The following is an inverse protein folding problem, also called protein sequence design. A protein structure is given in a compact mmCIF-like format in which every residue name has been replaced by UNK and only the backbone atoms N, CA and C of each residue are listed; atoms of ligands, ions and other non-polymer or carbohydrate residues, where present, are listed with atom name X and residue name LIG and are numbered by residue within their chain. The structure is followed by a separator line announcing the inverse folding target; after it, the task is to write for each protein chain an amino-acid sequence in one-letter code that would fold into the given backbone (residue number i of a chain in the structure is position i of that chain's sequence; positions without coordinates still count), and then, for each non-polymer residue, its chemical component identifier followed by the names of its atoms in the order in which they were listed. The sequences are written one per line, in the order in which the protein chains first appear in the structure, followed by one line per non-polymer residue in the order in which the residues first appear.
data_IF_056760077272
#
_entry.id   IF_056760077272
#
_cell.length_a   1.000
_cell.length_b   1.000
_cell.length_c   1.000
_cell.angle_alpha   90.00
_cell.angle_beta   90.00
_cell.angle_gamma   90.00
#
_symmetry.space_group_name_H-M   'P 1'
#
loop_
_entity.id
_entity.type
_entity.pdbx_description
1 polymer ?
#
# COMPACT_ATOMS: atom_id res chain seq x y z
N UNK A 1 -27.22 -1.79 -20.10
CA UNK A 1 -26.10 -2.51 -19.95
C UNK A 1 -24.86 -1.88 -20.08
N UNK A 2 -23.99 -1.44 -18.74
CA UNK A 2 -22.87 -1.12 -18.56
C UNK A 2 -21.53 -1.26 -19.28
N UNK A 3 -20.99 -1.50 -20.37
CA UNK A 3 -20.07 -1.74 -21.12
C UNK A 3 -18.84 -1.63 -20.26
N UNK A 4 -18.11 -2.46 -19.75
CA UNK A 4 -16.54 -2.24 -19.24
C UNK A 4 -15.57 -2.58 -19.29
N UNK A 5 -14.16 -1.87 -19.77
CA UNK A 5 -13.30 -2.42 -20.74
C UNK A 5 -12.25 -2.39 -19.85
N UNK A 6 -11.51 -3.32 -20.08
CA UNK A 6 -10.14 -3.76 -19.37
C UNK A 6 -8.90 -3.86 -20.15
N UNK A 7 -7.85 -2.44 -19.70
CA UNK A 7 -7.02 -3.18 -20.54
C UNK A 7 -5.86 -2.38 -19.51
N UNK A 8 -4.64 -3.25 -20.18
CA UNK A 8 -3.10 -2.70 -19.51
C UNK A 8 -2.71 -1.47 -19.76
N UNK A 9 -1.94 -0.51 -19.16
CA UNK A 9 -1.71 0.60 -19.79
C UNK A 9 0.13 0.31 -19.38
N UNK A 10 0.85 -0.44 -19.17
CA UNK A 10 2.51 -0.50 -18.60
C UNK A 10 3.26 -1.65 -19.02
N UNK A 11 4.10 -2.14 -19.28
CA UNK A 11 4.94 -3.85 -19.58
C UNK A 11 6.31 -2.74 -18.73
N UNK A 12 6.32 -3.65 -17.20
CA UNK A 12 7.68 -2.90 -16.78
C UNK A 12 8.06 -1.42 -16.16
N UNK A 13 8.94 -1.03 -16.94
CA UNK A 13 8.79 0.42 -16.73
C UNK A 13 8.30 1.22 -18.21
N UNK A 14 7.95 0.22 -19.21
CA UNK A 14 7.50 1.09 -20.57
C UNK A 14 5.91 1.01 -20.94
N UNK A 15 5.33 2.20 -21.59
CA UNK A 15 4.17 2.37 -21.22
C UNK A 15 3.74 1.54 -22.79
N UNK A 16 2.79 1.29 -23.11
CA UNK A 16 1.60 1.08 -23.66
C UNK A 16 1.28 2.44 -24.30
N UNK A 17 2.04 2.91 -25.48
CA UNK A 17 1.77 3.74 -25.94
C UNK A 17 0.31 4.44 -26.76
N UNK A 18 -0.39 3.31 -27.09
CA UNK A 18 -1.56 2.96 -28.06
C UNK A 18 -2.52 3.23 -26.74
N UNK A 19 -2.11 3.02 -25.06
CA UNK A 19 -3.05 3.35 -24.08
C UNK A 19 -3.32 4.60 -23.51
N UNK A 20 -2.52 5.45 -23.98
CA UNK A 20 -2.47 6.66 -23.30
C UNK A 20 -3.78 7.42 -24.94
N UNK A 21 -3.70 6.85 -25.79
CA UNK A 21 -4.44 7.30 -26.95
C UNK A 21 -6.04 6.93 -26.99
N UNK A 22 -6.08 5.60 -26.48
CA UNK A 22 -7.42 5.26 -25.95
C UNK A 22 -7.93 5.71 -24.92
N UNK A 23 -7.05 6.10 -24.05
CA UNK A 23 -8.14 6.34 -22.69
C UNK A 23 -7.76 7.75 -22.68
N UNK A 24 -7.43 8.68 -23.38
CA UNK A 24 -8.15 9.72 -23.97
C UNK A 24 -9.28 9.79 -24.73
N UNK A 25 -9.41 9.39 -25.30
CA UNK A 25 -10.41 8.77 -26.50
C UNK A 25 -11.87 8.57 -25.55
N UNK A 26 -11.47 7.93 -24.75
CA UNK A 26 -12.90 7.38 -23.96
C UNK A 26 -13.13 8.60 -22.81
N UNK A 27 -12.40 9.13 -22.25
CA UNK A 27 -12.65 10.59 -21.83
C UNK A 27 -13.23 11.95 -22.51
N UNK A 28 -12.28 11.80 -23.82
CA UNK A 28 -12.81 12.85 -24.27
C UNK A 28 -14.70 12.65 -25.11
N UNK A 29 -15.07 10.98 -24.87
CA UNK A 29 -16.45 10.52 -25.02
C UNK A 29 -16.82 10.63 -24.11
N UNK A 30 -16.41 11.57 -22.59
CA UNK A 30 -17.12 11.60 -21.47
C UNK A 30 -17.62 10.44 -20.92
N UNK A 31 -16.44 8.95 -21.23
CA UNK A 31 -16.84 8.02 -20.11
C UNK A 31 -15.42 8.45 -18.54
N UNK A 32 -16.29 7.66 -17.96
CA UNK A 32 -15.50 7.85 -16.97
C UNK A 32 -14.73 6.63 -16.39
N UNK A 33 -13.00 7.32 -16.08
CA UNK A 33 -11.88 6.10 -16.06
C UNK A 33 -11.61 6.19 -14.91
N UNK A 34 -11.22 4.59 -14.29
CA UNK A 34 -10.13 4.66 -13.06
C UNK A 34 -9.55 3.37 -13.49
N UNK A 35 -8.03 4.13 -13.12
CA UNK A 35 -7.20 3.22 -12.90
C UNK A 35 -6.32 2.50 -11.67
N UNK A 36 -6.92 1.28 -12.14
CA UNK A 36 -6.76 0.12 -10.98
C UNK A 36 -5.00 -0.30 -11.00
N UNK A 37 -4.27 -0.46 -10.10
CA UNK A 37 -3.09 -0.75 -9.89
C UNK A 37 -3.01 -1.95 -8.48
N UNK A 38 -1.55 -2.58 -8.48
CA UNK A 38 -1.67 -3.34 -7.53
C UNK A 38 -0.27 -2.98 -6.93
N UNK A 39 0.12 -2.24 -7.21
CA UNK A 39 1.57 -1.45 -6.72
C UNK A 39 1.30 -0.90 -5.41
N UNK A 40 2.09 -1.37 -4.39
CA UNK A 40 2.04 -1.07 -3.18
C UNK A 40 3.49 -0.59 -2.61
N UNK A 41 4.37 0.36 -3.13
CA UNK A 41 5.73 1.03 -3.26
C UNK A 41 5.53 2.40 -3.87
N UNK A 42 4.60 3.05 -4.74
CA UNK A 42 4.35 4.02 -5.00
C UNK A 42 3.28 5.04 -5.04
N UNK A 43 3.56 5.98 -4.68
CA UNK A 43 2.34 6.89 -4.15
C UNK A 43 1.25 7.18 -5.48
N UNK A 44 0.19 7.91 -5.10
CA UNK A 44 -0.60 8.28 -5.72
C UNK A 44 -0.77 9.55 -6.73
N UNK A 45 0.13 10.09 -6.01
CA UNK A 45 0.74 11.49 -6.53
C UNK A 45 2.09 10.95 -7.80
N UNK A 46 2.82 9.81 -7.57
CA UNK A 46 3.89 9.52 -8.37
C UNK A 46 3.06 9.07 -9.52
N UNK A 47 2.27 8.09 -9.34
CA UNK A 47 1.41 7.92 -10.49
C UNK A 47 1.02 8.14 -10.99
N UNK A 48 0.33 9.60 -10.70
CA UNK A 48 -0.35 10.42 -11.66
C UNK A 48 0.48 11.47 -11.95
N UNK A 49 1.81 11.29 -11.25
CA UNK A 49 2.99 12.48 -12.27
C UNK A 49 3.63 12.09 -13.41
N UNK A 50 3.69 10.26 -13.31
CA UNK A 50 4.28 9.35 -14.41
C UNK A 50 3.48 8.53 -15.15
N UNK A 51 1.94 9.17 -15.20
CA UNK A 51 0.76 9.17 -16.74
C UNK A 51 0.79 10.37 -16.97
N UNK A 52 1.00 12.11 -16.52
CA UNK A 52 1.53 13.16 -17.22
C UNK A 52 2.51 13.00 -17.85
N UNK A 53 3.61 12.02 -17.69
CA UNK A 53 4.65 11.75 -18.12
C UNK A 53 4.76 11.62 -19.95
N UNK A 54 3.55 10.48 -19.78
CA UNK A 54 3.37 9.57 -20.94
C UNK A 54 2.18 9.98 -21.69
N UNK A 55 1.84 10.88 -21.83
CA UNK A 55 0.77 11.61 -22.53
C UNK A 55 -0.68 11.41 -22.22
N UNK A 56 -1.02 10.78 -21.00
CA UNK A 56 -2.31 10.76 -20.59
C UNK A 56 -2.73 12.31 -20.26
N UNK A 57 -3.96 12.29 -20.39
CA UNK A 57 -4.80 13.62 -20.24
C UNK A 57 -4.74 14.12 -18.74
N UNK A 58 -4.63 15.58 -18.38
CA UNK A 58 -4.24 15.86 -17.21
C UNK A 58 -5.29 15.75 -16.23
N UNK A 59 -6.49 15.31 -16.76
CA UNK A 59 -7.69 15.35 -15.80
C UNK A 59 -7.70 13.92 -15.26
N UNK A 60 -6.86 13.16 -15.49
CA UNK A 60 -6.40 11.85 -14.72
C UNK A 60 -5.28 12.23 -13.67
N UNK A 61 -6.33 12.99 -12.28
CA UNK A 61 -5.60 13.02 -11.33
C UNK A 61 -5.26 11.55 -10.42
N UNK A 62 -4.41 11.97 -9.15
CA UNK A 62 -4.53 10.94 -8.32
C UNK A 62 -5.95 10.25 -7.58
N UNK A 63 -7.35 11.52 -8.00
CA UNK A 63 -8.25 10.52 -7.25
C UNK A 63 -9.35 9.89 -8.15
N UNK A 64 -8.88 9.69 -9.42
CA UNK A 64 -8.94 8.57 -9.48
C UNK A 64 -8.58 6.97 -10.35
N UNK A 65 -7.72 7.28 -9.36
CA UNK A 65 -6.09 5.86 -8.89
C UNK A 65 -6.79 5.60 -7.90
N UNK A 66 -6.95 4.17 -7.89
CA UNK A 66 -6.95 2.87 -6.76
C UNK A 66 -5.77 2.45 -6.71
N UNK A 67 -5.45 2.13 -5.69
CA UNK A 67 -4.25 1.52 -5.04
C UNK A 67 -4.84 0.50 -4.28
N UNK A 68 -3.52 -0.55 -3.62
CA UNK A 68 -4.22 -1.36 -2.12
C UNK A 68 -3.59 -0.80 -1.29
N UNK A 69 -2.89 0.46 -1.13
CA UNK A 69 -2.96 1.02 0.06
C UNK A 69 -4.57 2.10 0.50
N UNK A 70 -5.05 2.86 -0.22
CA UNK A 70 -5.79 2.94 -0.38
C UNK A 70 -7.03 2.58 -0.11
N UNK A 71 -7.23 1.05 -0.93
CA UNK A 71 -8.46 0.33 0.03
C UNK A 71 -8.39 -0.43 1.33
N UNK A 72 -6.94 -0.37 1.33
CA UNK A 72 -6.99 -0.55 2.69
C UNK A 72 -7.30 0.64 3.51
N UNK A 73 -6.77 1.42 3.50
CA UNK A 73 -6.74 2.74 4.33
C UNK A 73 -8.71 2.58 4.53
N UNK A 74 -9.34 2.75 3.77
CA UNK A 74 -10.61 2.70 3.56
C UNK A 74 -11.36 1.62 4.17
N UNK A 75 -10.78 0.55 4.51
CA UNK A 75 -11.16 -0.57 4.91
C UNK A 75 -11.38 -0.38 6.46
N UNK A 76 -9.67 -0.19 6.66
CA UNK A 76 -9.87 0.42 8.34
C UNK A 76 -10.36 1.32 8.72
N UNK A 77 -10.81 2.38 8.17
CA UNK A 77 -11.63 3.42 8.77
C UNK A 77 -13.02 2.84 9.12
N UNK A 78 -13.44 2.33 7.88
CA UNK A 78 -14.55 1.46 7.87
C UNK A 78 -15.07 0.65 8.70
N UNK A 79 -14.44 -0.39 9.30
CA UNK A 79 -13.96 -1.54 10.01
C UNK A 79 -14.49 -1.27 11.34
N UNK A 80 -14.09 0.25 12.18
CA UNK A 80 -14.57 0.45 13.10
C UNK A 80 -13.37 -0.13 14.52
N UNK A 81 -12.63 -0.86 13.95
CA UNK A 81 -11.67 -1.86 14.87
C UNK A 81 -10.61 -1.02 15.34
N UNK A 82 -9.91 0.24 14.36
CA UNK A 82 -9.01 0.82 14.10
C UNK A 82 -8.92 1.91 15.27
N UNK A 83 -9.93 2.36 16.02
CA UNK A 83 -9.94 3.59 17.01
C UNK A 83 -9.05 3.14 18.20
N UNK A 84 -7.85 3.88 17.82
CA UNK A 84 -6.74 4.56 18.70
C UNK A 84 -5.36 3.21 18.74
N UNK A 85 -5.98 2.17 17.91
CA UNK A 85 -4.62 0.56 17.18
C UNK A 85 -3.73 1.36 16.52
N UNK A 86 -3.20 0.61 16.08
CA UNK A 86 -1.72 1.15 15.42
C UNK A 86 -1.64 0.06 14.22
N UNK A 87 -0.94 0.36 13.28
CA UNK A 87 -1.24 -0.67 12.13
C UNK A 87 0.50 -1.27 12.21
N UNK A 88 0.79 -2.57 12.16
CA UNK A 88 2.04 -3.27 12.23
C UNK A 88 2.43 -3.49 10.42
N UNK A 89 3.42 -2.68 9.77
CA UNK A 89 3.75 -2.54 8.85
C UNK A 89 4.76 -3.00 8.27
N UNK A 90 4.73 -3.99 7.10
CA UNK A 90 5.91 -4.32 6.34
C UNK A 90 5.66 -4.33 4.57
N UNK A 91 5.75 -2.73 4.64
CA UNK A 91 5.06 -2.89 3.25
C UNK A 91 6.73 -1.17 2.62
N UNK A 92 6.29 -0.73 1.86
CA UNK A 92 6.68 0.43 1.49
C UNK A 92 6.15 1.99 0.95
N UNK A 93 6.36 2.86 0.30
CA UNK A 93 5.92 4.12 0.70
C UNK A 93 4.78 4.87 0.32
N UNK A 94 4.30 4.08 -0.96
CA UNK A 94 3.19 4.03 -1.97
C UNK A 94 2.05 3.21 -0.66
N UNK A 95 2.17 2.55 0.31
CA UNK A 95 0.86 2.07 1.56
C UNK A 95 1.28 3.52 2.80
N UNK A 96 2.45 2.86 2.81
CA UNK A 96 2.57 4.67 3.89
C UNK A 96 1.83 5.46 3.70
N UNK A 97 1.78 6.31 3.07
CA UNK A 97 1.30 7.42 2.27
C UNK A 97 -0.58 7.44 2.61
N UNK A 98 -0.87 6.73 2.05
CA UNK A 98 -2.10 5.90 2.06
C UNK A 98 -2.28 5.99 3.74
N UNK A 99 -1.82 5.49 4.30
CA UNK A 99 -2.09 5.33 5.78
C UNK A 99 -1.78 6.67 6.70
N UNK A 100 -0.82 7.68 6.43
CA UNK A 100 -0.36 8.73 7.23
C UNK A 100 -1.47 9.74 6.66
N UNK A 101 -2.06 10.13 4.98
CA UNK A 101 -2.65 10.71 4.32
C UNK A 101 -4.48 10.83 5.11
N UNK A 102 -4.49 9.26 5.44
CA UNK A 102 -5.78 9.00 6.33
C UNK A 102 -5.89 9.06 8.26
N UNK A 103 -5.06 9.64 8.38
CA UNK A 103 -4.69 9.31 9.76
C UNK A 103 -4.44 7.99 10.84
N UNK A 104 -3.85 7.61 10.03
CA UNK A 104 -3.64 6.03 10.42
C UNK A 104 -2.23 6.32 10.74
N UNK A 105 -2.33 5.79 12.31
CA UNK A 105 -0.82 5.41 12.93
C UNK A 105 -0.19 3.74 12.05
N UNK A 106 0.86 3.95 12.18
CA UNK A 106 1.59 2.43 11.62
C UNK A 106 3.14 2.75 12.01
N UNK A 107 3.37 1.73 11.98
CA UNK A 107 5.23 1.26 12.34
C UNK A 107 5.21 0.12 12.01
N UNK A 108 7.16 -0.08 12.15
CA UNK A 108 7.95 -1.39 11.56
C UNK A 108 8.47 -0.91 10.28
N UNK A 109 8.16 0.47 9.71
CA UNK A 109 8.68 0.59 8.58
C UNK A 109 10.64 0.41 8.54
N UNK A 110 11.41 0.78 7.45
CA UNK A 110 12.54 0.75 7.35
C UNK A 110 13.49 -0.76 8.33
N UNK A 111 14.84 -0.70 8.22
CA UNK A 111 15.51 -1.74 8.81
C UNK A 111 14.97 -2.46 10.17
N UNK A 112 14.94 -3.60 10.08
CA UNK A 112 14.54 -4.18 11.68
C UNK A 112 15.88 -5.25 11.81
N UNK A 113 16.81 -4.48 12.24
CA UNK A 113 18.02 -5.18 12.13
C UNK A 113 18.34 -6.06 13.33
N UNK A 114 18.57 -7.49 13.64
CA UNK A 114 18.84 -7.81 14.66
C UNK A 114 20.53 -7.38 15.46
N UNK A 115 20.15 -6.84 16.28
CA UNK A 115 21.20 -6.26 17.33
C UNK A 115 22.55 -7.77 17.45
N UNK A 116 23.90 -7.77 16.73
CA UNK A 116 25.26 -8.00 16.79
C UNK A 116 25.67 -9.23 17.89
N UNK A 117 25.04 -8.49 19.40
CA UNK A 117 25.53 -9.13 20.30
C UNK A 117 24.26 -10.05 21.21
N UNK A 118 24.62 -11.37 21.10
CA UNK A 118 23.70 -12.35 21.15
C UNK A 118 23.01 -13.65 20.98
N UNK A 119 23.59 -14.64 21.46
CA UNK A 119 22.89 -15.95 20.84
C UNK A 119 21.67 -16.19 20.31
N UNK A 120 20.95 -17.27 19.79
CA UNK A 120 19.65 -17.33 19.55
C UNK A 120 18.86 -17.12 20.44
N UNK A 121 18.81 -16.95 21.59
CA UNK A 121 18.03 -16.01 22.77
C UNK A 121 17.33 -14.78 21.91
N UNK A 122 18.12 -14.01 21.62
CA UNK A 122 17.95 -12.84 21.01
C UNK A 122 16.60 -12.86 20.35
N UNK A 123 16.88 -13.81 19.47
CA UNK A 123 15.79 -13.87 18.31
C UNK A 123 14.48 -14.15 19.09
N UNK A 124 14.44 -14.81 20.49
CA UNK A 124 13.06 -15.18 20.53
C UNK A 124 12.63 -13.80 21.89
N UNK A 125 13.28 -13.16 22.47
CA UNK A 125 13.39 -12.05 22.92
C UNK A 125 13.09 -11.12 21.68
N UNK A 126 12.17 -10.96 20.76
CA UNK A 126 11.78 -9.89 19.73
C UNK A 126 11.28 -8.87 20.50
N UNK A 127 11.95 -7.74 20.31
CA UNK A 127 11.38 -6.52 21.23
C UNK A 127 10.16 -5.93 20.69
N UNK A 128 8.85 -6.19 20.98
CA UNK A 128 7.64 -5.99 20.65
C UNK A 128 7.65 -4.46 21.02
N UNK A 129 7.78 -3.22 20.58
CA UNK A 129 7.90 -1.71 20.53
C UNK A 129 6.41 -0.99 21.21
N UNK A 130 5.27 -1.86 20.67
CA UNK A 130 3.90 -2.27 20.56
C UNK A 130 3.42 -3.03 21.48
N UNK A 131 2.98 -3.19 22.37
CA UNK A 131 1.83 -4.25 22.83
C UNK A 131 1.12 -4.60 21.72
N UNK A 132 0.22 -5.72 21.90
CA UNK A 132 -0.13 -6.75 21.27
C UNK A 132 -1.49 -6.12 20.77
N UNK A 133 -2.23 -5.85 22.06
CA UNK A 133 -3.79 -5.18 22.43
C UNK A 133 -3.69 -3.45 21.44
N UNK A 134 -2.53 -3.26 22.02
CA UNK A 134 -2.39 -1.92 20.65
C UNK A 134 -2.30 -1.78 18.91
N UNK A 135 -2.42 -2.92 18.68
CA UNK A 135 -2.00 -3.56 16.97
C UNK A 135 -3.67 -4.20 16.70
N UNK A 136 -3.99 -3.74 15.46
CA UNK A 136 -5.42 -3.75 14.56
C UNK A 136 -4.73 -4.71 13.61
N UNK A 137 -3.97 -4.31 13.23
CA UNK A 137 -3.95 -5.09 11.92
C UNK A 137 -2.11 -5.58 11.69
N UNK A 138 -2.15 -6.48 10.75
CA UNK A 138 -0.74 -6.47 9.95
C UNK A 138 -0.58 -6.52 8.36
N UNK A 139 -0.24 -5.35 8.33
CA UNK A 139 -0.17 -5.29 6.41
C UNK A 139 0.93 -5.43 5.97
N UNK A 140 0.99 -6.31 4.73
CA UNK A 140 2.10 -6.99 3.91
C UNK A 140 2.67 -6.65 2.58
N UNK A 141 3.25 -5.93 2.13
CA UNK A 141 3.64 -5.49 0.85
C UNK A 141 4.45 -5.68 0.27
N UNK A 142 5.02 -4.78 -0.72
CA UNK A 142 6.67 -5.12 -0.74
C UNK A 142 7.11 -4.35 -0.16
N UNK A 143 8.71 -4.71 0.36
CA UNK A 143 9.24 -4.07 1.92
C UNK A 143 10.95 -4.27 1.50
N UNK A 144 11.60 -3.54 0.78
CA UNK A 144 13.00 -3.54 0.26
C UNK A 144 14.02 -4.35 1.40
N UNK A 145 13.05 -3.71 2.84
CA UNK A 145 13.62 -4.29 5.02
C UNK A 145 13.18 -5.51 4.93
N UNK A 146 12.45 -6.16 4.07
CA UNK A 146 12.28 -7.60 4.50
C UNK A 146 13.00 -8.61 5.33
N UNK A 147 12.69 -8.73 6.50
CA UNK A 147 13.61 -9.97 7.07
C UNK A 147 12.66 -10.74 8.35
N UNK A 148 13.38 -12.18 8.23
CA UNK A 148 13.19 -12.79 9.34
C UNK A 148 12.12 -12.08 11.02
N UNK A 149 12.67 -11.06 11.22
CA UNK A 149 12.73 -10.26 12.75
C UNK A 149 11.19 -9.83 12.38
N UNK A 150 10.83 -9.25 11.31
CA UNK A 150 9.88 -8.64 11.11
C UNK A 150 8.81 -9.66 10.47
N UNK A 151 8.90 -10.73 9.93
CA UNK A 151 8.24 -12.28 9.98
C UNK A 151 7.40 -12.57 11.23
N UNK A 152 8.78 -12.47 12.02
CA UNK A 152 8.62 -13.04 13.38
C UNK A 152 7.49 -11.82 14.56
N UNK A 153 7.30 -10.41 14.51
CA UNK A 153 6.70 -9.38 14.63
C UNK A 153 5.20 -9.84 14.18
N UNK A 154 5.57 -9.94 12.96
CA UNK A 154 3.94 -10.25 12.26
C UNK A 154 3.27 -11.54 12.92
N UNK A 155 3.95 -12.14 13.12
CA UNK A 155 3.47 -13.53 13.84
C UNK A 155 2.54 -13.53 14.72
N UNK A 156 3.64 -12.62 15.63
CA UNK A 156 3.36 -12.17 17.36
C UNK A 156 1.83 -11.39 17.13
N UNK A 157 1.37 -10.85 16.66
CA UNK A 157 0.69 -9.53 16.71
C UNK A 157 -0.44 -10.56 15.86
N UNK A 158 -0.12 -11.06 15.11
CA UNK A 158 -1.52 -11.83 14.73
C UNK A 158 -2.01 -13.44 15.50
N UNK A 159 -1.03 -13.26 16.74
CA UNK A 159 -1.84 -14.32 17.56
C UNK A 159 -2.76 -13.70 18.41
N UNK A 160 -3.26 -12.66 18.13
CA UNK A 160 -4.27 -11.78 18.71
C UNK A 160 -5.43 -12.11 17.53
N UNK A 161 -6.82 -12.64 17.33
CA UNK A 161 -7.63 -13.00 16.56
C UNK A 161 -8.64 -11.93 16.53
N UNK A 162 -8.63 -10.73 17.17
CA UNK A 162 -8.45 -9.36 16.93
C UNK A 162 -7.91 -8.30 15.94
N UNK A 163 -6.67 -8.80 15.58
CA UNK A 163 -5.60 -8.24 14.89
C UNK A 163 -6.25 -8.81 13.57
N UNK A 164 -6.26 -8.01 12.19
CA UNK A 164 -6.78 -8.05 11.03
C UNK A 164 -5.39 -8.51 10.16
#
# INVERSE_FOLDING_TARGET
MEKRVAGLVWLREGVITDASSLINLLIDNKKQVIMLTNDTTTTRVDHERKLAQHRFSPIITKDVIVTPGLILAEYLRNSGGYHGKKVYLIASEGVEDELKSNGIEYFGQGPDVLGAQGKEAVVFNTDMAVKREEVCAVVVGFDKHFCYKKMMKAANYLHDPSCL
#
